data_IF_301234644759
#
_entry.id   IF_301234644759
#
_cell.length_a   1.000
_cell.length_b   1.000
_cell.length_c   1.000
_cell.angle_alpha   90.00
_cell.angle_beta   90.00
_cell.angle_gamma   90.00
#
_symmetry.space_group_name_H-M   'P 1'
#
loop_
_entity.id
_entity.type
_entity.pdbx_description
1 polymer ?
#
# COMPACT_ATOMS: atom_id res chain seq x y z
N UNK A 1 4.21 -22.94 12.27
CA UNK A 1 3.41 -21.69 11.32
C UNK A 1 4.16 -21.66 10.17
N UNK A 2 2.86 -21.89 8.70
CA UNK A 2 3.28 -21.43 7.65
C UNK A 2 3.58 -19.74 7.22
N UNK A 3 4.37 -19.34 6.75
CA UNK A 3 4.13 -18.09 6.32
C UNK A 3 3.18 -17.89 5.15
N UNK A 4 2.38 -16.72 4.67
CA UNK A 4 2.18 -16.37 3.83
C UNK A 4 2.45 -14.87 3.02
N UNK A 5 2.63 -15.34 1.75
CA UNK A 5 3.01 -14.12 0.81
C UNK A 5 1.91 -13.14 1.00
N UNK A 6 2.19 -11.66 0.87
CA UNK A 6 1.49 -10.82 0.87
C UNK A 6 2.04 -9.71 -0.33
N UNK A 7 1.43 -9.73 -1.11
CA UNK A 7 1.64 -7.97 -1.92
C UNK A 7 0.53 -6.94 -1.86
N UNK A 8 1.24 -5.96 -2.15
CA UNK A 8 0.65 -4.57 -1.91
C UNK A 8 -0.15 -4.65 -3.08
N UNK A 9 -1.65 -3.86 -3.00
CA UNK A 9 -2.66 -3.86 -3.71
C UNK A 9 -2.62 -2.54 -4.11
N UNK A 10 -2.63 -1.24 -3.25
CA UNK A 10 -2.30 -0.13 -3.05
C UNK A 10 -2.55 0.41 -1.97
N UNK A 11 -2.52 2.01 -1.87
CA UNK A 11 -3.12 2.54 -0.67
C UNK A 11 -4.40 3.47 -0.94
N UNK A 12 -5.02 3.58 0.25
CA UNK A 12 -6.42 4.33 0.61
C UNK A 12 -5.84 5.52 1.58
N UNK A 13 -6.49 6.63 0.95
CA UNK A 13 -6.27 8.03 1.99
C UNK A 13 -7.72 7.56 3.13
N UNK A 14 -7.45 7.85 4.52
CA UNK A 14 -8.57 7.51 5.56
C UNK A 14 -8.99 9.36 5.52
N UNK A 15 -9.98 9.63 4.76
CA UNK A 15 -10.61 11.05 4.99
C UNK A 15 -10.92 11.53 6.50
N UNK A 16 -11.23 10.72 7.16
CA UNK A 16 -11.66 10.93 8.79
C UNK A 16 -11.16 10.85 9.46
N UNK A 17 -9.33 11.04 9.40
CA UNK A 17 -8.56 10.80 10.56
C UNK A 17 -7.09 11.81 9.52
N UNK A 18 -6.64 13.11 9.96
CA UNK A 18 -5.92 14.09 9.07
C UNK A 18 -4.52 13.15 9.68
N UNK A 19 -3.86 12.48 8.30
CA UNK A 19 -2.85 12.15 8.14
C UNK A 19 -2.53 10.54 8.33
N UNK A 20 -3.69 9.96 8.34
CA UNK A 20 -3.53 7.95 8.73
C UNK A 20 -3.93 8.09 7.06
N UNK A 21 -3.27 6.58 6.66
CA UNK A 21 -3.05 6.01 5.07
C UNK A 21 -3.51 4.48 5.33
N UNK A 22 -4.28 4.19 4.89
CA UNK A 22 -4.42 2.57 4.89
C UNK A 22 -3.63 1.89 3.20
N UNK A 23 -2.55 1.06 4.03
CA UNK A 23 -1.81 0.24 2.69
C UNK A 23 -3.12 -1.03 2.86
N UNK A 24 -3.05 -1.46 1.70
CA UNK A 24 -4.12 -2.62 1.51
C UNK A 24 -3.25 -4.07 1.01
N UNK A 25 -2.67 -4.58 1.77
CA UNK A 25 -2.06 -5.58 1.38
C UNK A 25 -2.94 -6.99 0.60
N UNK A 26 -3.11 -7.82 -0.28
CA UNK A 26 -3.26 -8.71 -0.53
C UNK A 26 -2.66 -10.35 -0.60
N UNK A 27 -3.25 -11.15 -0.31
CA UNK A 27 -2.41 -12.61 -0.56
C UNK A 27 -2.45 -13.01 -1.81
N UNK A 28 -0.98 -14.14 -2.16
CA UNK A 28 -0.57 -13.86 -3.46
C UNK A 28 -1.66 -15.10 -4.08
N UNK A 29 -2.07 -15.79 -3.84
CA UNK A 29 -2.82 -17.49 -3.90
C UNK A 29 -4.17 -17.11 -2.79
N UNK A 30 -5.08 -16.37 -2.75
CA UNK A 30 -5.90 -16.35 -1.92
C UNK A 30 -6.80 -14.66 -2.15
N UNK A 31 -8.00 -14.86 -1.35
CA UNK A 31 -8.65 -13.86 -1.34
C UNK A 31 -8.68 -12.65 -0.28
N UNK A 32 -7.99 -13.68 0.61
CA UNK A 32 -7.72 -12.24 1.84
C UNK A 32 -7.00 -10.77 1.43
N UNK A 33 -7.51 -9.54 2.15
CA UNK A 33 -7.29 -8.59 2.16
C UNK A 33 -6.61 -8.42 3.58
N UNK A 34 -5.48 -7.59 4.09
CA UNK A 34 -5.36 -7.06 5.48
C UNK A 34 -4.86 -5.46 4.95
N UNK A 35 -5.92 -4.61 5.37
CA UNK A 35 -5.71 -3.69 5.78
C UNK A 35 -4.39 -3.16 6.88
N UNK A 36 -3.66 -2.22 6.61
CA UNK A 36 -2.79 -2.02 7.60
C UNK A 36 -2.53 -0.37 7.54
N UNK A 37 -2.86 0.76 8.75
CA UNK A 37 -3.22 2.17 8.68
C UNK A 37 -1.38 2.33 8.95
N UNK A 38 -1.13 3.26 7.91
CA UNK A 38 0.14 4.16 8.08
C UNK A 38 0.53 5.31 7.90
N UNK A 39 1.43 6.37 8.12
CA UNK A 39 1.14 7.35 8.46
C UNK A 39 1.46 8.27 6.71
N UNK A 40 1.63 9.38 6.56
CA UNK A 40 1.66 10.09 5.91
C UNK A 40 3.50 9.90 5.08
N UNK A 41 4.18 10.14 5.76
CA UNK A 41 5.92 9.98 5.25
C UNK A 41 5.70 8.31 4.49
N UNK A 42 4.98 7.36 5.08
CA UNK A 42 5.31 5.98 4.79
C UNK A 42 4.43 5.80 3.69
N UNK A 43 3.50 6.35 3.34
CA UNK A 43 2.59 6.24 2.54
C UNK A 43 2.90 7.12 0.98
N UNK A 44 3.79 7.99 0.93
CA UNK A 44 4.05 8.95 0.08
C UNK A 44 5.12 7.57 -0.24
N UNK A 45 6.61 7.93 0.28
CA UNK A 45 7.54 6.48 0.40
C UNK A 45 7.37 5.13 -1.10
N UNK A 46 5.92 4.60 -0.27
CA UNK A 46 5.44 3.54 -0.98
C UNK A 46 4.48 3.79 -2.23
N UNK A 47 3.69 5.38 -2.65
CA UNK A 47 3.37 5.64 -3.39
C UNK A 47 4.10 5.90 -4.39
N UNK A 48 5.52 6.58 -4.25
CA UNK A 48 6.62 6.56 -5.33
C UNK A 48 6.98 5.46 -5.62
N UNK A 49 7.16 4.32 -5.15
CA UNK A 49 8.07 2.95 -5.30
C UNK A 49 6.36 2.13 -7.05
N UNK A 50 5.35 2.58 -5.56
CA UNK A 50 4.35 1.99 -7.09
C UNK A 50 4.26 2.89 -8.42
N UNK A 51 4.12 4.11 -7.73
CA UNK A 51 3.99 4.90 -9.28
C UNK A 51 5.43 4.85 -10.34
N UNK A 52 6.35 4.49 -10.26
CA UNK A 52 7.76 4.35 -10.90
C UNK A 52 7.43 3.39 -11.87
N UNK A 53 6.52 3.17 -12.76
CA UNK A 53 6.15 3.00 -13.90
C UNK A 53 5.47 4.49 -15.26
N UNK A 54 6.37 5.17 -14.15
CA UNK A 54 6.31 6.73 -15.07
C UNK A 54 7.48 6.83 -15.44
N UNK A 55 8.09 6.87 -16.78
CA UNK A 55 9.42 7.27 -16.81
C UNK A 55 9.28 9.01 -17.07
N UNK A 56 10.33 9.39 -16.61
CA UNK A 56 9.41 10.94 -16.50
C UNK A 56 10.39 10.77 -18.17
N UNK A 57 9.38 11.59 -19.18
CA UNK A 57 9.97 12.08 -20.09
C UNK A 57 11.13 13.35 -19.88
N UNK A 58 12.37 12.56 -20.25
CA UNK A 58 13.48 13.65 -20.03
C UNK A 58 13.35 14.81 -21.52
#
# INVERSE_FOLDING_TARGET
MSLVRLKIKGISYSQTQNGAYALILNEVDGDRKLPIVIGAFEAQSIAIALEKEIKPPR
#
